data_IF_535517051984
#
_entry.id   IF_535517051984
#
_cell.length_a   1.000
_cell.length_b   1.000
_cell.length_c   1.000
_cell.angle_alpha   90.00
_cell.angle_beta   90.00
_cell.angle_gamma   90.00
#
_symmetry.space_group_name_H-M   'P 1'
#
loop_
_entity.id
_entity.type
_entity.pdbx_description
1 polymer ?
#
# COMPACT_ATOMS: atom_id res chain seq x y z
N UNK A 1 6.53 16.11 -6.56
CA UNK A 1 5.35 16.62 -6.87
C UNK A 1 4.59 17.89 -6.23
N UNK A 2 4.21 18.79 -7.43
CA UNK A 2 3.11 20.15 -7.15
C UNK A 2 2.14 19.75 -6.50
N UNK A 3 1.82 21.15 -5.41
CA UNK A 3 1.08 21.69 -4.49
C UNK A 3 -0.43 21.12 -5.28
N UNK A 4 -1.24 20.82 -6.38
CA UNK A 4 -2.13 21.09 -7.34
C UNK A 4 -1.72 19.48 -7.47
N UNK A 5 -0.74 18.94 -8.00
CA UNK A 5 -0.65 17.06 -7.95
C UNK A 5 -0.94 16.17 -6.77
N UNK A 6 -0.62 17.04 -5.71
CA UNK A 6 -1.55 16.15 -4.11
C UNK A 6 -2.72 16.42 -4.02
N UNK A 7 -3.59 17.61 -4.42
CA UNK A 7 -4.86 17.84 -3.90
C UNK A 7 -5.53 16.61 -5.45
N UNK A 8 -5.04 16.85 -6.23
CA UNK A 8 -5.64 15.91 -7.24
C UNK A 8 -5.95 14.45 -6.93
N UNK A 9 -4.24 13.96 -6.19
CA UNK A 9 -4.50 12.52 -6.16
C UNK A 9 -4.99 12.26 -4.61
N UNK A 10 -5.54 13.34 -3.70
CA UNK A 10 -6.13 13.22 -2.26
C UNK A 10 -7.49 12.72 -2.91
N UNK A 11 -8.13 14.23 -3.24
CA UNK A 11 -8.96 14.01 -3.48
C UNK A 11 -9.52 12.63 -5.18
N UNK A 12 -8.56 12.01 -5.82
CA UNK A 12 -9.15 11.15 -6.37
C UNK A 12 -9.28 9.57 -5.71
N UNK A 13 -8.24 9.70 -4.79
CA UNK A 13 -8.49 8.82 -3.33
C UNK A 13 -10.06 8.22 -3.27
N UNK A 14 -10.15 9.50 -2.65
CA UNK A 14 -11.58 9.68 -1.84
C UNK A 14 -12.60 9.46 -2.92
N UNK A 15 -12.62 9.94 -4.10
CA UNK A 15 -13.88 9.90 -5.22
C UNK A 15 -13.89 8.46 -5.42
N UNK A 16 -12.43 7.27 -6.28
CA UNK A 16 -12.57 6.03 -6.43
C UNK A 16 -13.11 5.13 -5.34
N UNK A 17 -12.70 5.54 -3.73
CA UNK A 17 -13.32 4.75 -2.51
C UNK A 17 -15.06 5.17 -2.70
N UNK A 18 -15.59 5.72 -2.55
CA UNK A 18 -17.08 6.33 -3.00
C UNK A 18 -18.03 5.92 -3.84
N UNK A 19 -16.95 5.96 -5.43
CA UNK A 19 -18.04 5.77 -6.20
C UNK A 19 -17.18 4.74 -7.41
N UNK A 20 -15.87 4.36 -7.34
CA UNK A 20 -15.15 3.38 -8.07
C UNK A 20 -14.62 4.30 -9.21
N UNK A 21 -13.57 3.50 -9.68
CA UNK A 21 -12.77 3.74 -10.55
C UNK A 21 -13.80 4.59 -12.09
N UNK A 22 -14.48 3.98 -12.68
CA UNK A 22 -15.08 3.76 -13.97
C UNK A 22 -16.16 4.79 -13.89
N UNK A 23 -16.99 5.35 -12.80
CA UNK A 23 -17.91 6.20 -12.49
C UNK A 23 -17.16 7.70 -12.22
N UNK A 24 -15.94 7.64 -11.99
CA UNK A 24 -15.56 9.11 -11.90
C UNK A 24 -15.16 9.81 -13.19
N UNK A 25 -15.53 11.09 -13.42
CA UNK A 25 -15.36 11.85 -14.20
C UNK A 25 -14.15 12.92 -14.10
N UNK A 26 -13.32 13.35 -15.07
CA UNK A 26 -12.67 14.54 -14.82
C UNK A 26 -12.81 15.61 -14.43
N UNK A 27 -14.03 16.11 -14.67
CA UNK A 27 -14.85 17.34 -13.62
C UNK A 27 -15.35 17.23 -12.59
N UNK A 28 -15.86 16.29 -11.75
CA UNK A 28 -16.00 15.88 -10.66
C UNK A 28 -14.14 15.77 -9.63
N UNK A 29 -13.40 15.37 -10.25
CA UNK A 29 -11.77 15.43 -9.83
C UNK A 29 -11.16 16.70 -9.65
N UNK A 30 -11.67 17.43 -10.91
CA UNK A 30 -11.20 18.80 -10.85
C UNK A 30 -11.77 19.77 -9.64
N UNK A 31 -13.37 19.16 -9.52
CA UNK A 31 -14.12 20.43 -8.61
C UNK A 31 -13.93 19.25 -6.92
N UNK A 32 -13.54 18.46 -6.32
CA UNK A 32 -12.94 17.81 -5.46
C UNK A 32 -11.94 18.21 -5.08
N UNK A 33 -10.88 18.32 -6.12
CA UNK A 33 -9.56 18.76 -6.21
C UNK A 33 -9.12 20.44 -5.56
N UNK A 34 -10.03 21.22 -5.91
CA UNK A 34 -10.35 22.23 -6.23
C UNK A 34 -9.21 23.08 -6.91
N UNK A 35 -8.98 22.71 -7.82
CA UNK A 35 -8.25 23.11 -9.28
C UNK A 35 -8.97 23.18 -10.48
N UNK A 36 -8.75 24.06 -11.55
CA UNK A 36 -9.50 24.39 -12.94
C UNK A 36 -9.14 22.90 -13.84
N UNK A 37 -10.24 23.09 -14.28
CA UNK A 37 -10.39 21.54 -15.32
C UNK A 37 -9.26 21.63 -16.29
N UNK A 38 -8.82 22.59 -16.92
CA UNK A 38 -7.39 22.72 -17.59
C UNK A 38 -6.65 22.36 -16.69
N UNK A 39 -6.36 22.09 -15.77
CA UNK A 39 -5.01 21.99 -15.04
C UNK A 39 -5.31 20.48 -14.70
N UNK A 40 -6.25 19.85 -14.54
CA UNK A 40 -6.51 18.16 -14.49
C UNK A 40 -6.39 17.89 -15.96
N UNK A 41 -6.83 18.17 -17.14
CA UNK A 41 -6.65 17.87 -18.62
C UNK A 41 -5.26 17.60 -18.48
N UNK A 42 -4.25 18.97 -18.52
CA UNK A 42 -2.93 19.15 -18.71
C UNK A 42 -2.22 18.20 -17.64
N UNK A 43 -2.66 17.78 -16.48
CA UNK A 43 -2.02 16.58 -16.05
C UNK A 43 -2.52 14.86 -16.25
N UNK A 44 -3.70 14.91 -16.42
CA UNK A 44 -4.21 13.58 -16.83
C UNK A 44 -5.06 13.42 -18.03
N UNK A 45 -4.49 12.06 -19.08
CA UNK A 45 -4.45 11.62 -20.18
C UNK A 45 -6.10 10.68 -20.21
N UNK A 46 -6.43 9.93 -19.39
CA UNK A 46 -7.66 9.45 -18.79
C UNK A 46 -7.79 8.79 -17.16
N UNK A 47 -8.73 9.07 -17.26
CA UNK A 47 -9.26 8.72 -15.61
C UNK A 47 -8.83 7.22 -15.32
N UNK A 48 -8.86 6.08 -16.40
CA UNK A 48 -8.27 4.92 -16.20
C UNK A 48 -6.30 5.02 -16.02
N UNK A 49 -5.68 5.71 -16.72
CA UNK A 49 -4.09 5.91 -16.53
C UNK A 49 -3.95 6.26 -15.06
N UNK A 50 -5.08 7.35 -14.70
CA UNK A 50 -4.60 7.85 -13.58
C UNK A 50 -4.96 7.22 -12.69
N UNK A 51 -6.29 6.12 -12.35
CA UNK A 51 -6.26 5.54 -11.52
C UNK A 51 -5.31 4.56 -11.39
N UNK A 52 -4.96 3.27 -12.26
CA UNK A 52 -3.33 2.86 -12.55
C UNK A 52 -2.09 3.61 -11.74
N UNK A 53 -1.98 4.89 -12.13
CA UNK A 53 -0.82 5.55 -11.93
C UNK A 53 -1.10 5.82 -10.26
N UNK A 54 -2.06 6.21 -9.76
CA UNK A 54 -2.37 6.61 -7.76
C UNK A 54 -2.69 5.28 -7.04
N UNK A 55 -2.93 3.93 -7.80
CA UNK A 55 -2.52 2.83 -6.67
C UNK A 55 -1.80 2.69 -6.95
N UNK A 56 -0.59 2.47 -8.14
CA UNK A 56 0.76 2.23 -7.92
C UNK A 56 1.50 3.37 -6.86
N UNK A 57 1.79 4.32 -7.20
CA UNK A 57 2.10 5.43 -6.14
C UNK A 57 1.54 5.00 -4.58
N UNK A 58 0.48 4.80 -4.14
CA UNK A 58 -0.11 4.26 -2.80
C UNK A 58 0.39 3.25 -2.35
N UNK A 59 0.52 2.48 -3.20
CA UNK A 59 1.36 0.80 -3.09
C UNK A 59 2.70 1.24 -2.98
N UNK A 60 3.70 1.88 -3.35
CA UNK A 60 4.75 2.39 -3.32
C UNK A 60 5.24 3.13 -2.28
N UNK A 61 4.35 3.92 -1.88
CA UNK A 61 4.69 4.80 -0.91
C UNK A 61 4.31 4.02 0.59
N UNK A 62 3.25 3.01 0.59
CA UNK A 62 2.92 2.02 1.65
C UNK A 62 4.24 1.02 1.68
N UNK A 63 4.66 0.40 0.85
CA UNK A 63 6.41 -0.38 0.30
C UNK A 63 7.03 0.82 1.14
N UNK A 64 7.35 2.23 0.86
CA UNK A 64 8.53 2.71 1.14
C UNK A 64 8.52 2.44 2.81
N UNK A 65 7.15 3.32 3.21
CA UNK A 65 7.15 3.27 4.54
C UNK A 65 6.84 2.08 5.74
N UNK A 66 6.76 1.35 4.98
CA UNK A 66 7.19 -0.29 5.69
C UNK A 66 8.37 -0.73 5.92
N UNK A 67 9.58 -0.36 4.72
CA UNK A 67 10.26 -0.50 4.52
C UNK A 67 11.86 0.24 5.66
N UNK A 68 11.12 1.30 5.52
CA UNK A 68 11.87 2.45 5.97
C UNK A 68 11.76 1.99 7.44
N UNK A 69 10.35 1.84 8.18
CA UNK A 69 9.80 1.36 9.66
C UNK A 69 10.59 0.05 10.45
N UNK A 70 10.74 -0.49 8.65
CA UNK A 70 11.05 -2.02 9.44
C UNK A 70 12.61 -2.28 9.52
N UNK A 71 13.53 -1.19 9.37
CA UNK A 71 14.75 -1.59 9.11
C UNK A 71 15.76 -2.00 10.50
N UNK A 72 16.60 -3.02 10.07
CA UNK A 72 17.33 -3.96 11.34
C UNK A 72 15.80 -5.10 11.53
N UNK A 73 14.71 -5.26 11.49
CA UNK A 73 14.23 -6.52 11.50
C UNK A 73 14.47 -7.77 10.49
N UNK A 74 15.23 -8.62 10.71
CA UNK A 74 15.41 -9.73 10.14
C UNK A 74 14.57 -11.05 10.66
N UNK A 75 13.66 -11.17 11.80
CA UNK A 75 12.69 -12.01 11.94
C UNK A 75 11.84 -11.83 10.77
N UNK A 76 11.33 -12.95 9.52
CA UNK A 76 10.61 -13.03 8.47
C UNK A 76 8.68 -12.68 9.48
N UNK A 77 8.74 -13.18 10.56
CA UNK A 77 7.61 -13.16 11.69
C UNK A 77 7.12 -12.24 12.12
N UNK A 78 8.64 -10.91 12.36
CA UNK A 78 8.26 -9.75 13.14
C UNK A 78 7.54 -9.48 11.78
N UNK A 79 8.58 -8.87 10.47
CA UNK A 79 8.44 -8.19 9.58
C UNK A 79 6.95 -8.14 9.10
N UNK A 80 6.32 -9.53 8.59
CA UNK A 80 5.11 -9.90 8.19
C UNK A 80 3.94 -9.22 10.21
N UNK A 81 4.31 -9.35 10.91
CA UNK A 81 3.58 -9.02 11.96
C UNK A 81 3.23 -6.98 11.93
N UNK A 82 4.57 -6.67 12.35
CA UNK A 82 4.58 -5.30 11.59
C UNK A 82 4.07 -4.57 10.63
N UNK A 83 3.87 -5.43 9.16
CA UNK A 83 3.55 -5.16 8.12
C UNK A 83 2.22 -4.80 7.96
N UNK A 84 1.56 -6.19 8.39
CA UNK A 84 -0.12 -6.50 8.37
C UNK A 84 -0.93 -4.88 9.65
N UNK A 85 -0.16 -5.07 10.48
CA UNK A 85 -0.42 -4.05 11.62
C UNK A 85 -0.37 -2.44 11.26
N UNK A 86 0.57 -2.26 10.53
CA UNK A 86 0.69 -0.90 9.28
C UNK A 86 -0.26 -0.70 8.84
N UNK A 87 -0.57 -1.48 7.75
CA UNK A 87 -2.02 -1.65 7.03
C UNK A 87 -3.23 -1.22 7.62
N UNK A 88 -3.42 -1.77 8.79
CA UNK A 88 -4.52 -1.73 9.53
C UNK A 88 -4.51 -0.65 10.58
N UNK A 89 -3.18 0.10 10.93
CA UNK A 89 -2.96 1.52 12.08
C UNK A 89 -2.97 2.35 10.98
N UNK A 90 -3.12 2.56 9.36
CA UNK A 90 -2.50 3.19 8.35
C UNK A 90 -4.36 3.45 7.87
N UNK A 91 -5.05 2.51 7.58
CA UNK A 91 -6.80 2.92 7.44
C UNK A 91 -7.33 3.24 8.67
N UNK A 92 -6.72 3.02 9.72
CA UNK A 92 -7.39 3.85 10.77
C UNK A 92 -6.94 4.95 11.01
N UNK A 93 -5.92 5.60 10.24
CA UNK A 93 -5.31 6.98 10.53
C UNK A 93 -6.61 7.57 9.23
N UNK A 94 -6.12 7.00 7.98
CA UNK A 94 -6.60 7.97 6.80
C UNK A 94 -7.87 6.79 5.62
N UNK A 95 -9.31 6.63 6.77
CA UNK A 95 -10.29 5.58 6.25
C UNK A 95 -10.14 5.60 4.67
N UNK A 96 -10.31 6.96 4.23
CA UNK A 96 -10.45 6.55 2.53
C UNK A 96 -9.59 5.86 1.77
N UNK A 97 -7.81 5.73 2.02
CA UNK A 97 -7.08 4.94 1.83
C UNK A 97 -7.53 3.46 2.40
N UNK A 98 -8.21 3.10 3.59
CA UNK A 98 -8.51 1.76 3.86
C UNK A 98 -9.57 1.22 2.82
N UNK A 99 -10.75 2.47 2.73
CA UNK A 99 -11.73 2.07 1.77
C UNK A 99 -11.34 1.51 -0.04
N UNK A 100 -10.08 2.90 -0.27
CA UNK A 100 -10.10 2.15 -1.61
C UNK A 100 -9.40 0.97 -1.63
N UNK A 101 -8.33 0.37 -0.20
CA UNK A 101 -7.84 -0.99 -0.60
C UNK A 101 -8.75 -1.89 -0.71
N UNK A 102 -9.96 -1.64 0.36
CA UNK A 102 -10.61 -2.93 0.21
C UNK A 102 -11.60 -3.16 -0.70
N UNK A 103 -11.28 -2.07 -1.32
CA UNK A 103 -12.50 -1.59 -3.29
C UNK A 103 -11.72 -2.70 -4.08
N UNK A 104 -10.31 -2.28 -4.69
CA UNK A 104 -9.84 -2.52 -5.49
C UNK A 104 -8.71 -3.33 -5.01
N UNK A 105 -8.43 -3.89 -3.86
CA UNK A 105 -7.07 -4.93 -4.17
C UNK A 105 -7.15 -6.15 -4.08
N UNK A 106 -8.55 -7.37 -4.90
CA UNK A 106 -8.57 -8.44 -4.94
C UNK A 106 -8.94 -8.22 -6.54
N UNK A 107 -9.74 -7.09 -7.07
CA UNK A 107 -10.53 -7.04 -8.33
C UNK A 107 -9.36 -6.05 -9.24
N UNK A 108 -8.12 -5.59 -9.08
CA UNK A 108 -7.39 -4.24 -9.42
C UNK A 108 -6.44 -4.98 -9.92
N UNK A 109 -6.04 -5.45 -11.38
CA UNK A 109 -4.46 -6.17 -11.25
C UNK A 109 -3.54 -4.99 -10.74
N UNK A 110 -3.71 -3.50 -10.80
CA UNK A 110 -2.48 -2.68 -10.52
C UNK A 110 -2.55 -3.13 -8.87
N UNK A 111 -3.46 -3.15 -8.18
CA UNK A 111 -3.54 -3.15 -6.51
C UNK A 111 -3.36 -5.05 -6.21
N UNK A 112 -2.95 -5.46 -6.82
CA UNK A 112 -2.90 -7.13 -6.96
C UNK A 112 -0.92 -7.49 -6.81
N UNK A 113 -1.01 -6.69 -7.86
CA UNK A 113 1.09 -6.14 -7.21
C UNK A 113 1.76 -6.11 -6.01
N UNK A 114 0.59 -5.20 -5.16
CA UNK A 114 0.75 -5.33 -3.58
C UNK A 114 1.25 -6.21 -2.80
N UNK A 115 0.77 -7.04 -3.28
CA UNK A 115 1.05 -8.04 -2.04
C UNK A 115 2.45 -9.01 -2.72
N UNK A 116 2.21 -9.34 -4.39
CA UNK A 116 3.25 -10.13 -5.17
C UNK A 116 4.71 -9.53 -5.25
N UNK A 117 4.36 -8.53 -4.35
CA UNK A 117 6.08 -8.00 -3.84
C UNK A 117 6.79 -8.49 -2.78
N UNK A 118 7.46 -7.01 -1.73
CA UNK A 118 7.75 -7.70 -0.89
C UNK A 118 7.01 -8.85 0.24
N UNK A 119 5.65 -8.43 0.71
CA UNK A 119 5.04 -9.61 1.14
C UNK A 119 5.20 -11.08 1.00
N UNK A 120 5.55 -10.89 -0.76
CA UNK A 120 5.45 -12.77 -0.62
C UNK A 120 7.39 -12.98 -0.78
N UNK A 121 8.13 -12.18 -0.95
CA UNK A 121 9.41 -12.37 -0.31
C UNK A 121 9.48 -13.09 0.87
N UNK A 122 8.67 -12.28 1.57
CA UNK A 122 8.91 -12.65 3.30
C UNK A 122 8.54 -14.15 3.44
N UNK A 123 7.37 -14.36 2.66
CA UNK A 123 6.84 -15.65 3.01
C UNK A 123 7.53 -16.54 2.39
N UNK A 124 8.53 -16.05 1.13
CA UNK A 124 9.52 -17.10 0.46
C UNK A 124 10.75 -17.39 1.93
N UNK A 125 11.64 -15.81 2.70
CA UNK A 125 12.44 -16.25 3.01
C UNK A 125 11.88 -17.27 4.52
N UNK A 126 11.12 -16.46 4.65
CA UNK A 126 10.35 -17.26 6.59
C UNK A 126 10.42 -18.76 5.83
N UNK A 127 9.67 -19.39 4.71
CA UNK A 127 10.04 -20.80 4.48
C UNK A 127 11.60 -21.45 4.30
N UNK A 128 12.11 -20.56 3.64
CA UNK A 128 13.41 -21.08 3.28
C UNK A 128 13.84 -21.27 4.82
N UNK A 129 14.05 -19.90 6.12
CA UNK A 129 14.83 -20.07 6.95
C UNK A 129 14.37 -21.22 7.70
N UNK A 130 12.84 -21.98 7.44
CA UNK A 130 11.75 -23.02 8.19
C UNK A 130 11.87 -22.13 9.84
N UNK A 131 11.53 -20.74 9.49
CA UNK A 131 10.43 -20.07 10.47
C UNK A 131 8.67 -20.37 9.92
N UNK A 132 8.81 -20.62 8.76
CA UNK A 132 6.90 -20.91 8.33
C UNK A 132 7.29 -22.46 8.24
N UNK A 133 6.14 -23.21 8.14
CA UNK A 133 5.35 -24.27 8.12
C UNK A 133 4.76 -24.75 6.76
N UNK A 134 4.83 -24.38 5.74
CA UNK A 134 3.98 -24.72 4.45
C UNK A 134 4.40 -25.85 3.20
N UNK A 135 4.16 -26.03 2.52
CA UNK A 135 4.23 -26.51 0.78
C UNK A 135 4.81 -25.16 -0.22
N UNK A 136 5.52 -25.39 -0.96
CA UNK A 136 5.84 -24.08 -0.85
C UNK A 136 5.36 -24.12 -2.57
N UNK A 137 4.50 -25.12 -2.75
CA UNK A 137 3.19 -24.35 -3.72
C UNK A 137 2.08 -24.12 -2.86
N UNK A 138 1.90 -23.94 -1.67
CA UNK A 138 0.67 -23.29 -1.05
C UNK A 138 1.49 -21.87 -0.78
N UNK A 139 2.18 -21.28 -1.34
CA UNK A 139 2.72 -20.10 -2.04
C UNK A 139 2.03 -18.67 -1.74
N UNK A 140 0.95 -19.14 -3.15
CA UNK A 140 0.34 -18.17 -3.76
C UNK A 140 -1.33 -18.16 -2.47
N UNK A 141 -1.19 -19.47 -2.14
CA UNK A 141 -2.32 -19.48 -1.18
C UNK A 141 -2.20 -19.12 0.05
N UNK A 142 -1.00 -19.08 1.05
CA UNK A 142 -0.17 -18.23 1.97
C UNK A 142 -0.58 -16.82 1.51
N UNK A 143 0.19 -16.28 0.75
CA UNK A 143 -0.06 -14.85 0.17
C UNK A 143 -1.48 -14.27 0.35
N UNK A 144 -2.85 -14.99 -0.39
CA UNK A 144 -3.82 -14.40 -0.40
C UNK A 144 -4.38 -14.23 1.19
N UNK A 145 -4.29 -15.76 2.13
CA UNK A 145 -4.86 -15.86 2.90
C UNK A 145 -4.21 -14.45 4.03
N UNK A 146 -2.93 -14.33 3.83
CA UNK A 146 -2.61 -12.81 5.08
C UNK A 146 -2.89 -11.47 4.41
N UNK A 147 -3.16 -11.54 3.05
CA UNK A 147 -3.65 -10.64 2.11
C UNK A 147 -5.29 -10.34 2.88
N UNK A 148 -6.03 -11.53 2.92
CA UNK A 148 -7.46 -11.31 3.07
C UNK A 148 -8.12 -11.05 4.58
N UNK A 149 -6.55 -11.72 5.62
CA UNK A 149 -6.93 -11.64 7.20
C UNK A 149 -6.74 -9.94 7.35
N UNK A 150 -5.72 -9.00 6.38
CA UNK A 150 -5.26 -7.98 6.51
C UNK A 150 -6.28 -7.06 6.30
N UNK A 151 -7.18 -7.16 5.32
CA UNK A 151 -8.37 -6.61 4.08
C UNK A 151 -9.33 -7.19 5.51
N UNK A 152 -9.35 -8.13 6.07
CA UNK A 152 -10.71 -8.40 6.71
C UNK A 152 -10.18 -7.61 8.16
N UNK A 153 -9.64 -7.52 8.84
CA UNK A 153 -8.81 -6.54 9.84
C UNK A 153 -9.08 -4.75 9.41
N UNK A 154 -9.21 -4.96 8.33
CA UNK A 154 -9.12 -3.40 7.80
C UNK A 154 -10.75 -2.80 8.14
N UNK A 155 -11.58 -3.80 7.36
CA UNK A 155 -13.39 -4.05 7.57
C UNK A 155 -13.65 -3.90 8.81
N UNK A 156 -13.14 -4.45 10.02
CA UNK A 156 -13.46 -4.42 11.25
C UNK A 156 -13.48 -3.01 12.01
N UNK A 157 -12.21 -2.48 11.67
CA UNK A 157 -11.72 -1.34 11.58
C UNK A 157 -12.29 -0.20 11.30
N UNK A 158 -13.26 0.01 10.09
CA UNK A 158 -13.76 1.29 9.79
C UNK A 158 -15.08 1.03 9.94
N UNK A 159 -16.07 -0.43 10.05
CA UNK A 159 -17.17 -0.37 10.34
C UNK A 159 -17.01 0.09 12.30
N UNK A 160 -16.24 -0.05 12.92
CA UNK A 160 -16.34 0.63 14.66
C UNK A 160 -16.45 -0.90 14.93
N UNK A 161 -16.15 -1.84 14.56
CA UNK A 161 -16.54 -3.41 15.44
C UNK A 161 -15.30 -3.54 16.00
N UNK A 162 -13.79 -3.16 15.59
CA UNK A 162 -12.59 -3.55 16.62
C UNK A 162 -12.02 -2.53 16.19
N UNK A 163 -10.94 -1.95 17.36
CA UNK A 163 -9.55 -1.47 17.45
C UNK A 163 -9.03 -1.40 16.38
N UNK A 164 -8.02 -0.58 15.78
CA UNK A 164 -6.83 -1.09 15.04
C UNK A 164 -5.90 -1.75 15.62
N UNK A 165 -5.69 -1.55 16.64
CA UNK A 165 -4.77 -2.53 17.79
C UNK A 165 -4.98 -3.91 17.73
N UNK A 166 -6.64 -4.24 18.21
CA UNK A 166 -7.00 -5.53 18.47
C UNK A 166 -6.87 -6.21 17.50
N UNK A 167 -7.69 -5.85 15.78
CA UNK A 167 -7.97 -6.27 14.97
C UNK A 167 -6.42 -6.38 13.92
N UNK A 168 -5.80 -5.67 14.26
CA UNK A 168 -4.27 -5.82 13.83
C UNK A 168 -3.96 -7.20 14.83
N UNK A 169 -3.32 -7.11 15.82
CA UNK A 169 -3.25 -8.57 16.55
C UNK A 169 -3.27 -9.34 16.25
N UNK A 170 -5.27 -9.40 15.99
CA UNK A 170 -5.45 -10.48 15.69
C UNK A 170 -5.57 -10.90 14.96
N UNK A 171 -5.39 -10.35 13.12
CA UNK A 171 -4.92 -10.76 12.23
C UNK A 171 -3.40 -11.50 12.25
N UNK A 172 -2.77 -10.62 12.79
CA UNK A 172 -1.27 -11.22 13.16
C UNK A 172 -1.09 -12.59 13.62
N UNK A 173 -1.43 -12.96 14.70
CA UNK A 173 -1.85 -14.06 15.03
C UNK A 173 -2.47 -14.62 14.44
N UNK A 174 -3.66 -14.90 14.19
CA UNK A 174 -4.15 -15.63 12.92
C UNK A 174 -3.38 -16.12 11.69
N UNK A 175 -2.28 -15.30 11.08
CA UNK A 175 -1.49 -15.22 10.18
C UNK A 175 -0.29 -16.64 10.09
N UNK A 176 -0.04 -15.70 11.85
CA UNK A 176 1.52 -16.61 11.59
C UNK A 176 1.32 -17.89 12.53
N UNK A 177 0.05 -18.45 13.31
CA UNK A 177 -0.17 -19.49 13.19
C UNK A 177 -0.47 -20.48 12.51
N UNK A 178 -1.34 -19.88 11.07
CA UNK A 178 -1.62 -20.56 10.28
C UNK A 178 -0.24 -20.76 8.95
N UNK A 179 1.07 -20.08 9.02
CA UNK A 179 2.05 -20.57 8.32
C UNK A 179 3.02 -21.39 9.41
N UNK A 180 2.83 -21.43 10.27
CA UNK A 180 3.19 -22.85 11.63
C UNK A 180 4.01 -22.12 12.15
N UNK A 181 4.31 -21.24 12.93
CA UNK A 181 4.24 -20.14 13.98
C UNK A 181 4.03 -20.99 15.70
N UNK A 182 4.97 -21.23 16.34
CA UNK A 182 3.97 -21.74 17.78
C UNK A 182 3.48 -20.69 18.31
N UNK A 183 2.19 -20.69 19.07
CA UNK A 183 1.05 -20.08 19.48
C UNK A 183 1.62 -19.18 20.27
N UNK A 184 2.11 -19.12 21.33
CA UNK A 184 3.14 -18.44 22.34
C UNK A 184 3.64 -17.42 21.43
N UNK A 185 4.49 -17.90 20.62
CA UNK A 185 5.83 -16.90 19.49
C UNK A 185 4.49 -15.94 18.80
N UNK A 186 3.70 -16.38 18.03
CA UNK A 186 2.83 -15.68 17.08
C UNK A 186 1.99 -14.80 18.40
N UNK A 187 1.56 -14.66 19.08
CA UNK A 187 0.79 -14.14 20.13
C UNK A 187 1.96 -13.25 20.48
N UNK A 188 3.20 -13.09 20.89
CA UNK A 188 4.08 -12.32 21.59
C UNK A 188 4.44 -11.29 20.50
N UNK A 189 4.97 -11.73 18.95
CA UNK A 189 4.77 -10.94 18.20
C UNK A 189 3.80 -10.26 17.52
N UNK A 190 2.30 -10.57 17.58
CA UNK A 190 1.39 -9.96 16.98
C UNK A 190 0.46 -8.78 18.06
N UNK A 191 1.32 -8.91 19.85
CA UNK A 191 1.13 -7.77 20.75
C UNK A 191 2.41 -6.80 21.35
N UNK A 192 3.18 -7.30 20.04
CA UNK A 192 4.76 -6.36 21.03
C UNK A 192 4.19 -4.66 19.91
N UNK A 193 4.68 -4.22 20.95
CA UNK A 193 4.87 -2.84 20.78
C UNK A 193 4.79 -2.29 18.96
N UNK A 194 4.04 -1.22 18.17
CA UNK A 194 4.15 -1.20 16.98
C UNK A 194 4.63 0.33 16.76
N UNK A 195 5.83 0.60 16.58
CA UNK A 195 6.94 1.89 16.29
C UNK A 195 5.87 2.14 15.24
N UNK A 196 6.26 3.81 15.44
CA UNK A 196 5.62 4.68 14.48
C UNK A 196 5.40 4.47 12.99
N UNK A 197 4.57 4.47 12.20
CA UNK A 197 4.63 4.32 10.63
C UNK A 197 5.05 5.56 10.45
N UNK A 198 7.07 5.30 10.01
CA UNK A 198 7.41 6.97 8.94
C UNK A 198 7.12 6.91 8.24
N UNK A 199 7.13 8.58 7.44
CA UNK A 199 6.76 8.62 5.96
C UNK A 199 7.98 8.04 4.93
N UNK A 200 7.71 7.83 3.62
CA UNK A 200 8.26 7.46 2.57
C UNK A 200 9.59 8.49 2.62
N UNK A 201 10.87 8.05 2.65
CA UNK A 201 12.19 8.75 2.61
C UNK A 201 11.63 9.81 1.28
N UNK A 202 11.83 10.90 1.17
CA UNK A 202 11.77 12.09 0.26
C UNK A 202 12.21 11.43 -1.48
N UNK A 203 12.14 10.78 -2.29
CA UNK A 203 12.14 10.08 -3.29
C UNK A 203 13.08 11.30 -3.84
N UNK A 204 14.04 10.84 -4.26
CA UNK A 204 15.55 11.54 -5.33
C UNK A 204 14.75 11.69 -6.48
N UNK A 205 14.15 12.39 -7.13
CA UNK A 205 13.57 12.66 -8.24
C UNK A 205 14.37 11.46 -9.18
N UNK A 206 13.82 10.26 -9.77
CA UNK A 206 14.18 9.32 -10.61
C UNK A 206 14.10 10.18 -11.99
N UNK A 207 15.30 10.27 -12.47
CA UNK A 207 15.60 11.11 -13.14
C UNK A 207 14.88 11.13 -14.40
N UNK A 208 13.81 12.37 -14.83
CA UNK A 208 13.15 12.72 -15.98
C UNK A 208 14.42 12.96 -16.99
N UNK A 209 14.41 11.83 -18.46
CA UNK A 209 15.28 11.95 -19.19
C UNK A 209 16.01 13.32 -19.79
N UNK A 210 16.86 13.64 -19.62
CA UNK A 210 17.31 15.62 -20.50
C UNK A 210 16.38 15.59 -21.34
N UNK A 211 16.15 16.40 -21.14
CA UNK A 211 15.05 17.17 -22.38
C UNK A 211 16.22 17.58 -23.17
N UNK A 212 16.38 17.05 -24.68
CA UNK A 212 17.27 17.31 -25.68
C UNK A 212 17.28 18.76 -26.50
N UNK A 213 17.14 19.42 -25.75
CA UNK A 213 16.59 20.67 -26.11
C UNK A 213 17.55 21.96 -25.65
N UNK A 214 18.73 21.78 -25.16
CA UNK A 214 19.99 22.32 -24.97
C UNK A 214 21.31 22.40 -25.19
N UNK A 215 21.74 21.46 -26.31
CA UNK A 215 23.06 21.37 -26.87
C UNK A 215 23.08 21.65 -28.06
N UNK A 216 22.37 22.92 -28.34
CA UNK A 216 22.52 23.48 -29.87
C UNK A 216 22.95 24.98 -30.22
N UNK A 217 23.87 25.35 -29.14
CA UNK A 217 24.25 26.99 -28.47
C UNK A 217 25.70 26.74 -28.43
N UNK A 218 26.81 26.26 -28.41
CA UNK A 218 27.88 26.42 -28.94
C UNK A 218 28.98 25.76 -29.46
N UNK A 219 28.77 25.92 -30.91
CA UNK A 219 29.48 25.78 -31.45
C UNK A 219 29.05 27.03 -32.99
N UNK A 220 30.34 27.60 -33.19
CA UNK A 220 29.83 29.07 -33.80
C UNK A 220 30.64 30.37 -32.53
N UNK A 221 31.57 30.04 -33.30
CA UNK A 221 33.45 31.12 -33.03
C UNK A 221 34.21 30.29 -31.88
#
# INVERSE_FOLDING_TARGET
MSAAQRRIQEAAVQLFAEKGSTQVSMSELAQAAGVARGTVHNNLESTDVFFRQIANDLATEMYDRITASCVGVTDPAHRLALGVRFYVRRAHAEPHWGRFLLRFAMSEQSMQSLWMGQPTQDLVDGHKSGKYDFRIDQLPSSVSFMASATLGAILLVLEGHRTWRDAGSDAVEFCLKSLGVPREEARRLATMELPALLDAPASTPRGGKPSAATARRKRGE
#
